data_IF_028565326442
#
_entry.id   IF_028565326442
#
_cell.length_a   1.000
_cell.length_b   1.000
_cell.length_c   1.000
_cell.angle_alpha   90.00
_cell.angle_beta   90.00
_cell.angle_gamma   90.00
#
_symmetry.space_group_name_H-M   'P 1'
#
loop_
_entity.id
_entity.type
_entity.pdbx_description
1 polymer ?
#
# COMPACT_ATOMS: atom_id res chain seq x y z
N UNK A 1 -29.34 -2.44 -16.26
CA UNK A 1 -28.75 -1.01 -16.60
C UNK A 1 -28.79 -0.15 -16.03
N UNK A 2 -28.25 0.76 -15.18
CA UNK A 2 -28.89 2.14 -14.71
C UNK A 2 -28.88 2.23 -13.36
N UNK A 3 -28.02 1.34 -12.57
CA UNK A 3 -27.86 1.70 -11.21
C UNK A 3 -27.16 2.40 -10.72
N UNK A 4 -25.56 2.08 -11.45
CA UNK A 4 -24.13 2.64 -10.93
C UNK A 4 -23.78 3.85 -11.77
N UNK A 5 -24.74 4.72 -12.52
CA UNK A 5 -25.00 6.19 -12.49
C UNK A 5 -25.39 7.17 -11.53
N UNK A 6 -25.70 6.92 -10.74
CA UNK A 6 -26.74 7.27 -9.77
C UNK A 6 -25.88 7.07 -8.21
N UNK A 7 -24.62 6.48 -8.33
CA UNK A 7 -24.08 6.52 -6.99
C UNK A 7 -23.14 7.67 -6.93
N UNK A 8 -23.29 7.93 -5.64
CA UNK A 8 -21.66 9.27 -5.39
C UNK A 8 -20.47 9.06 -5.45
N UNK A 9 -19.83 9.74 -5.86
CA UNK A 9 -18.30 9.63 -6.30
C UNK A 9 -18.20 9.68 -5.16
N UNK A 10 -16.81 8.56 -5.55
CA UNK A 10 -15.52 8.93 -3.57
C UNK A 10 -14.46 9.37 -4.79
N UNK A 11 -13.98 10.81 -4.16
CA UNK A 11 -13.05 11.65 -4.55
C UNK A 11 -12.39 11.49 -4.00
N UNK A 12 -10.71 11.77 -4.61
CA UNK A 12 -9.58 11.61 -3.55
C UNK A 12 -9.12 13.46 -3.73
N UNK A 13 -9.26 13.88 -2.10
CA UNK A 13 -8.74 15.02 -1.90
C UNK A 13 -7.20 15.28 -1.17
N UNK A 14 -6.99 14.38 -0.57
CA UNK A 14 -5.76 14.25 0.05
C UNK A 14 -5.11 13.16 0.09
N UNK A 15 -3.45 13.19 0.05
CA UNK A 15 -2.59 11.42 0.42
C UNK A 15 -1.77 12.07 0.54
N UNK A 16 -1.19 11.03 1.49
CA UNK A 16 -0.29 11.10 2.62
C UNK A 16 0.84 9.95 2.38
N UNK A 17 1.81 9.57 2.76
CA UNK A 17 3.12 8.38 3.13
C UNK A 17 4.39 8.95 3.89
N UNK A 18 4.43 7.72 4.51
CA UNK A 18 5.69 7.51 5.25
C UNK A 18 6.18 6.00 4.89
N UNK A 19 7.49 5.84 4.04
CA UNK A 19 8.30 4.61 3.96
C UNK A 19 10.01 4.68 3.51
N UNK A 20 10.57 3.90 2.92
CA UNK A 20 11.66 3.74 2.66
C UNK A 20 12.28 5.03 1.90
N UNK A 21 11.89 5.54 1.32
CA UNK A 21 12.49 6.53 0.67
C UNK A 21 12.05 8.27 1.03
N UNK A 22 10.98 8.15 2.10
CA UNK A 22 10.97 9.25 2.85
C UNK A 22 9.56 9.59 3.75
N UNK A 23 9.58 10.54 4.42
CA UNK A 23 8.48 11.05 5.71
C UNK A 23 7.32 11.72 4.63
N UNK A 24 7.26 11.94 3.47
CA UNK A 24 6.43 12.50 2.83
C UNK A 24 6.39 12.36 1.32
N UNK A 25 5.02 12.39 0.65
CA UNK A 25 4.68 12.41 -0.80
C UNK A 25 5.59 12.99 -1.83
N UNK A 26 5.97 14.23 -1.14
CA UNK A 26 6.88 14.88 -2.07
C UNK A 26 8.27 13.98 -2.26
N UNK A 27 8.77 13.41 -1.02
CA UNK A 27 10.18 12.74 -0.76
C UNK A 27 10.08 11.72 -1.99
N UNK A 28 9.06 10.92 -1.48
CA UNK A 28 8.90 9.39 -1.68
C UNK A 28 8.64 9.61 -3.59
N UNK A 29 8.04 11.10 -3.91
CA UNK A 29 7.79 10.99 -5.91
C UNK A 29 8.83 11.14 -6.03
N UNK A 30 9.87 12.06 -5.46
CA UNK A 30 11.25 12.65 -5.81
C UNK A 30 12.42 11.53 -5.91
N UNK A 31 12.58 10.58 -5.09
CA UNK A 31 12.97 9.75 -4.84
C UNK A 31 12.37 8.36 -5.99
N UNK A 32 11.20 7.99 -5.96
CA UNK A 32 10.86 7.60 -7.17
C UNK A 32 10.97 7.47 -8.70
N UNK A 33 11.22 8.91 -9.12
CA UNK A 33 11.14 9.78 -10.18
C UNK A 33 13.08 9.43 -10.71
N UNK A 34 13.58 9.25 -9.38
CA UNK A 34 15.14 9.64 -9.74
C UNK A 34 15.98 7.48 -9.68
N UNK A 35 14.87 6.77 -9.30
CA UNK A 35 15.46 5.20 -9.27
C UNK A 35 16.49 5.27 -7.77
N UNK A 36 16.27 6.21 -6.54
CA UNK A 36 16.68 5.71 -5.26
C UNK A 36 15.64 4.01 -5.17
N UNK A 37 16.49 3.50 -4.44
CA UNK A 37 16.34 2.20 -3.05
C UNK A 37 16.18 2.83 -1.83
N UNK A 38 15.47 2.66 -1.59
CA UNK A 38 15.59 2.92 0.24
C UNK A 38 15.83 1.52 0.78
N UNK A 39 15.77 0.47 0.05
CA UNK A 39 16.41 -0.73 0.50
C UNK A 39 18.09 -0.36 1.29
N UNK A 40 18.54 -1.23 2.68
CA UNK A 40 19.83 -0.67 2.79
C UNK A 40 20.12 -2.30 4.04
N UNK A 41 21.21 -2.68 3.88
CA UNK A 41 21.19 -3.66 5.41
C UNK A 41 20.99 -3.46 6.42
N UNK A 42 20.44 -4.05 6.95
CA UNK A 42 20.27 -3.99 8.89
C UNK A 42 21.25 -4.25 9.70
N UNK A 43 21.27 -2.90 10.83
CA UNK A 43 22.88 -2.58 11.81
C UNK A 43 21.87 -3.52 12.77
N UNK A 44 20.75 -3.69 12.85
CA UNK A 44 20.47 -5.06 13.93
C UNK A 44 21.05 -5.89 14.06
N UNK A 45 21.53 -6.16 15.52
CA UNK A 45 22.44 -6.95 16.09
C UNK A 45 21.76 -8.26 15.83
N UNK A 46 20.62 -8.25 16.07
CA UNK A 46 19.66 -9.94 16.09
C UNK A 46 19.39 -10.29 14.18
N UNK A 47 19.78 -9.49 13.70
CA UNK A 47 20.29 -9.26 12.24
C UNK A 47 21.23 -10.07 11.61
N UNK A 48 21.99 -9.96 12.22
CA UNK A 48 23.74 -10.82 11.93
C UNK A 48 23.31 -12.35 11.97
N UNK A 49 22.59 -13.06 12.57
CA UNK A 49 22.76 -14.30 12.03
C UNK A 49 21.22 -14.85 11.70
N UNK A 50 20.94 -13.26 10.55
CA UNK A 50 19.75 -14.37 9.83
C UNK A 50 20.04 -14.16 8.19
N UNK A 51 19.56 -15.11 7.68
CA UNK A 51 19.93 -15.62 5.85
C UNK A 51 19.95 -13.93 5.31
N UNK A 52 18.67 -13.06 5.34
CA UNK A 52 18.49 -12.20 4.94
C UNK A 52 18.66 -11.60 5.89
N UNK A 53 19.76 -9.91 5.65
CA UNK A 53 20.00 -9.06 6.51
C UNK A 53 19.53 -7.74 5.97
N UNK A 54 18.44 -7.52 4.98
CA UNK A 54 18.28 -6.43 4.50
C UNK A 54 16.67 -6.00 4.81
N UNK A 55 16.24 -5.13 4.60
CA UNK A 55 15.04 -4.09 4.74
C UNK A 55 14.84 -2.56 4.07
N UNK A 56 13.62 -2.38 3.27
CA UNK A 56 12.83 -1.40 3.25
C UNK A 56 13.04 -0.47 4.86
N UNK A 57 13.47 0.22 5.89
CA UNK A 57 13.21 0.59 7.07
C UNK A 57 13.09 2.31 6.72
N UNK A 58 12.13 2.61 7.60
CA UNK A 58 11.53 4.42 7.50
C UNK A 58 12.69 4.58 8.36
N UNK A 59 13.82 5.68 7.86
CA UNK A 59 15.02 6.11 8.56
C UNK A 59 14.47 7.74 9.10
N UNK A 60 13.47 8.32 8.65
CA UNK A 60 13.29 9.62 9.28
C UNK A 60 12.65 9.31 10.80
N UNK A 61 12.98 10.69 11.71
CA UNK A 61 13.05 10.60 13.06
C UNK A 61 11.51 11.10 13.32
N UNK A 62 10.70 9.80 13.88
CA UNK A 62 9.21 9.87 14.48
C UNK A 62 8.98 11.21 15.15
N UNK A 63 9.93 11.96 16.22
CA UNK A 63 9.84 12.39 17.10
C UNK A 63 10.10 13.99 16.06
N UNK A 64 10.16 14.62 15.39
CA UNK A 64 9.63 15.10 14.43
C UNK A 64 8.19 15.60 13.85
N UNK A 65 7.50 14.69 13.84
CA UNK A 65 6.19 14.26 13.85
C UNK A 65 5.32 13.59 14.85
N UNK A 66 5.69 13.29 16.15
CA UNK A 66 5.14 12.96 16.78
C UNK A 66 5.53 13.38 18.44
N UNK A 67 4.95 13.96 19.08
CA UNK A 67 4.97 14.10 20.85
C UNK A 67 4.97 12.82 21.33
N UNK A 68 6.16 12.95 22.39
CA UNK A 68 6.63 11.58 23.04
C UNK A 68 5.43 10.83 23.96
N UNK A 69 4.12 11.49 23.76
CA UNK A 69 2.96 10.99 24.56
C UNK A 69 2.64 9.87 23.40
N UNK A 70 2.85 9.83 22.14
CA UNK A 70 2.26 9.25 20.96
C UNK A 70 3.46 7.99 20.57
N UNK A 71 4.67 8.46 20.64
CA UNK A 71 5.59 7.76 20.75
C UNK A 71 5.43 6.71 21.65
N UNK A 72 5.10 6.47 22.54
CA UNK A 72 5.22 6.06 23.45
C UNK A 72 3.92 4.98 23.88
N UNK A 73 2.73 5.47 23.39
CA UNK A 73 1.57 4.44 23.81
C UNK A 73 1.62 4.28 22.37
N UNK A 74 1.68 4.45 21.27
CA UNK A 74 1.53 3.14 19.82
C UNK A 74 3.29 2.58 19.46
N UNK A 75 2.50 1.39 19.14
CA UNK A 75 3.78 0.80 17.88
C UNK A 75 3.79 1.51 16.57
N UNK A 76 4.82 1.00 16.54
CA UNK A 76 5.81 1.44 15.14
C UNK A 76 4.75 1.90 14.25
N UNK A 77 3.61 0.48 14.01
CA UNK A 77 2.24 0.54 12.86
C UNK A 77 1.65 1.95 12.95
N UNK A 78 1.07 2.02 14.07
CA UNK A 78 0.13 3.24 14.41
C UNK A 78 0.78 4.16 14.09
N UNK A 79 2.01 4.49 14.57
CA UNK A 79 2.99 5.88 14.44
C UNK A 79 3.12 6.47 13.04
N UNK A 80 3.22 5.05 11.93
CA UNK A 80 3.64 5.33 10.50
C UNK A 80 2.33 5.87 10.17
N UNK A 81 1.20 5.37 10.55
CA UNK A 81 0.14 5.28 9.91
C UNK A 81 -0.32 7.02 10.33
N UNK A 82 -0.10 7.22 11.57
CA UNK A 82 -0.51 8.68 12.32
C UNK A 82 0.15 9.73 11.15
N UNK A 83 1.29 9.62 11.16
CA UNK A 83 1.96 10.72 10.07
C UNK A 83 1.56 10.25 8.90
N UNK A 84 1.52 9.91 8.40
CA UNK A 84 0.65 9.55 6.99
C UNK A 84 -0.88 10.19 6.65
N UNK A 85 -1.64 9.52 7.98
CA UNK A 85 -2.83 10.65 7.94
C UNK A 85 -2.87 11.66 8.07
N UNK A 86 -1.86 12.53 8.88
CA UNK A 86 -1.89 13.78 9.26
C UNK A 86 -1.63 14.98 7.89
N UNK A 87 -0.47 14.17 7.22
CA UNK A 87 -0.47 14.64 5.65
C UNK A 87 -1.45 14.24 4.97
N UNK A 88 -2.18 13.57 4.72
CA UNK A 88 -3.36 13.34 3.83
C UNK A 88 -4.15 14.24 4.29
N UNK A 89 -4.66 14.65 5.94
CA UNK A 89 -5.39 14.82 6.14
C UNK A 89 -5.48 16.84 5.90
N UNK A 90 -3.97 16.90 6.06
CA UNK A 90 -3.60 18.70 5.76
C UNK A 90 -3.84 19.07 4.44
N UNK A 91 -3.50 18.02 3.40
CA UNK A 91 -3.11 17.88 1.73
C UNK A 91 -4.94 18.27 1.53
N UNK A 92 -5.38 17.77 1.95
CA UNK A 92 -7.04 17.76 1.79
C UNK A 92 -7.83 19.20 2.11
N UNK A 93 -7.30 20.02 2.88
CA UNK A 93 -7.44 20.98 3.88
C UNK A 93 -8.15 21.01 4.71
N UNK A 94 -7.51 20.22 5.55
CA UNK A 94 -8.87 19.58 6.73
C UNK A 94 -9.86 19.75 6.88
N UNK A 95 -10.92 19.02 6.30
CA UNK A 95 -12.11 19.93 5.96
C UNK A 95 -12.96 19.38 7.26
N UNK A 96 -13.82 20.19 7.19
CA UNK A 96 -15.13 19.95 8.17
C UNK A 96 -16.52 19.31 7.86
N UNK A 97 -16.36 18.53 9.00
CA UNK A 97 -17.01 17.19 8.65
C UNK A 97 -17.99 16.80 9.87
N UNK A 98 -19.28 16.32 9.95
CA UNK A 98 -20.11 15.78 10.73
C UNK A 98 -19.11 14.34 11.12
N UNK A 99 -18.35 14.50 12.43
CA UNK A 99 -17.94 13.26 13.10
C UNK A 99 -18.87 11.94 13.14
N UNK A 100 -20.27 12.04 12.84
CA UNK A 100 -21.09 11.03 12.97
C UNK A 100 -20.76 10.25 10.92
N UNK A 101 -20.44 11.25 10.40
CA UNK A 101 -19.71 10.68 8.76
C UNK A 101 -18.78 10.75 8.46
N UNK A 102 -17.87 10.55 9.16
CA UNK A 102 -16.14 11.02 9.41
C UNK A 102 -15.84 9.51 9.60
N UNK A 103 -15.05 9.17 8.76
CA UNK A 103 -14.88 7.37 8.82
C UNK A 103 -13.55 7.29 8.74
N UNK A 104 -12.85 6.33 9.21
CA UNK A 104 -11.31 5.74 9.14
C UNK A 104 -11.44 3.88 8.60
N UNK A 105 -10.71 3.45 7.78
CA UNK A 105 -10.21 2.60 7.03
C UNK A 105 -9.16 2.03 6.78
N UNK A 106 -8.02 1.71 7.57
CA UNK A 106 -7.20 1.38 7.65
C UNK A 106 -6.88 -0.37 7.47
N UNK A 107 -6.17 -0.40 6.76
CA UNK A 107 -6.27 -1.91 6.60
C UNK A 107 -4.13 -1.83 6.86
N UNK A 108 -3.81 -3.47 7.75
CA UNK A 108 -3.00 -3.83 8.05
C UNK A 108 -2.43 -5.54 8.52
N UNK A 109 -1.27 -6.22 7.82
CA UNK A 109 -0.87 -7.37 8.05
C UNK A 109 -0.70 -8.25 9.27
N UNK A 110 -0.42 -7.29 10.02
CA UNK A 110 0.48 -7.99 11.53
C UNK A 110 0.21 -6.43 12.69
N UNK A 111 -0.75 -5.67 12.38
CA UNK A 111 -0.70 -4.24 13.57
C UNK A 111 0.61 -4.42 14.49
N UNK A 112 0.34 -4.39 15.56
CA UNK A 112 1.03 -4.25 16.94
C UNK A 112 2.68 -5.34 16.75
N UNK A 113 2.63 -6.41 15.79
CA UNK A 113 3.27 -7.40 15.84
C UNK A 113 4.92 -7.01 16.66
N UNK A 114 5.46 -6.27 16.58
CA UNK A 114 6.83 -5.30 16.88
C UNK A 114 6.81 -5.17 18.55
N UNK A 115 5.73 -4.98 19.01
CA UNK A 115 5.28 -4.32 20.31
C UNK A 115 4.84 -6.11 21.25
N UNK A 116 4.15 -6.82 20.26
CA UNK A 116 3.72 -7.89 20.60
C UNK A 116 5.34 -8.83 20.99
N UNK A 117 5.85 -8.69 20.07
CA UNK A 117 7.42 -9.76 20.21
C UNK A 117 8.38 -8.79 21.29
N UNK A 118 8.36 -7.70 21.73
CA UNK A 118 9.26 -6.90 22.59
C UNK A 118 8.47 -6.83 24.08
N UNK A 119 7.38 -7.41 24.27
CA UNK A 119 6.34 -7.61 25.58
C UNK A 119 6.49 -8.78 25.79
N UNK A 120 6.16 -9.87 24.78
CA UNK A 120 6.62 -11.47 25.16
C UNK A 120 7.88 -11.44 26.09
N UNK A 121 9.22 -11.21 25.49
CA UNK A 121 10.71 -11.22 25.55
C UNK A 121 10.47 -10.69 27.00
N UNK A 122 10.08 -9.21 27.14
CA UNK A 122 9.71 -8.81 28.71
C UNK A 122 9.41 -9.82 29.54
N UNK A 123 8.09 -9.65 29.56
CA UNK A 123 7.42 -11.07 29.92
C UNK A 123 8.68 -12.41 30.32
N UNK A 124 9.07 -12.94 29.21
CA UNK A 124 10.35 -14.26 29.74
C UNK A 124 11.28 -13.43 30.22
N UNK A 125 12.15 -12.82 30.19
CA UNK A 125 13.46 -12.23 31.09
C UNK A 125 13.00 -11.96 32.01
N UNK A 126 11.84 -11.12 32.66
CA UNK A 126 12.24 -10.30 33.49
C UNK A 126 10.60 -10.49 34.21
N UNK A 127 9.73 -11.13 34.07
CA UNK A 127 8.48 -11.21 34.50
C UNK A 127 7.58 -10.25 34.53
N UNK A 128 5.98 -10.86 34.74
CA UNK A 128 4.73 -9.75 34.96
C UNK A 128 5.35 -8.07 34.97
N UNK A 129 6.23 -7.78 35.77
CA UNK A 129 6.62 -6.19 36.44
C UNK A 129 7.44 -5.52 35.06
N UNK A 130 7.59 -6.19 34.38
CA UNK A 130 8.55 -5.96 32.63
C UNK A 130 7.41 -5.39 32.07
N UNK A 131 6.26 -6.13 31.99
CA UNK A 131 5.06 -5.34 30.44
C UNK A 131 4.81 -4.57 30.48
N UNK A 132 4.60 -3.71 29.26
CA UNK A 132 4.40 -2.12 29.97
C UNK A 132 2.62 -2.17 30.09
N UNK A 133 2.18 -0.93 30.64
CA UNK A 133 0.69 -1.11 30.77
C UNK A 133 -0.13 -0.57 29.49
N UNK A 134 0.70 -0.16 28.30
CA UNK A 134 0.23 -0.10 27.20
C UNK A 134 0.11 -1.10 26.26
N UNK A 135 0.69 -2.84 26.56
CA UNK A 135 1.06 -4.07 25.93
C UNK A 135 -0.68 -3.84 25.20
N UNK A 136 -1.82 -4.11 25.67
CA UNK A 136 -3.03 -4.38 24.83
C UNK A 136 -2.63 -3.16 24.07
N UNK A 137 -2.91 -2.30 23.90
CA UNK A 137 -3.60 -1.14 23.08
C UNK A 137 -2.32 -1.10 22.31
N UNK A 138 -1.19 -1.46 22.41
CA UNK A 138 -0.15 -0.86 20.99
C UNK A 138 -0.21 -2.77 20.19
N UNK A 139 -0.44 -3.79 21.00
CA UNK A 139 -0.84 -4.98 20.05
C UNK A 139 -1.39 -5.20 18.92
N UNK A 140 -2.89 -4.54 19.43
CA UNK A 140 -4.14 -4.74 18.39
C UNK A 140 -3.79 -4.73 17.00
N UNK A 141 -4.61 -5.04 16.28
CA UNK A 141 -4.67 -4.91 14.39
C UNK A 141 -5.22 -3.59 13.94
N UNK A 142 -6.56 -3.43 15.08
CA UNK A 142 -7.36 -1.93 14.99
C UNK A 142 -6.07 -0.95 15.29
N UNK A 143 -4.88 -1.08 16.27
CA UNK A 143 -4.38 0.10 16.19
C UNK A 143 -4.29 1.42 15.98
N UNK A 144 -4.05 1.09 14.29
CA UNK A 144 -3.54 1.99 13.31
C UNK A 144 -5.20 2.78 12.93
N UNK A 145 -6.12 2.08 12.90
CA UNK A 145 -6.79 3.08 12.75
C UNK A 145 -7.93 3.81 13.62
N UNK A 146 -7.67 3.03 15.03
CA UNK A 146 -8.10 3.70 15.97
C UNK A 146 -7.45 5.03 16.51
N UNK A 147 -6.32 4.97 16.67
CA UNK A 147 -5.54 6.08 16.91
C UNK A 147 -5.41 7.58 15.77
N UNK A 148 -6.08 7.02 14.34
CA UNK A 148 -5.73 7.83 13.31
C UNK A 148 -7.90 8.46 13.81
N UNK A 149 -8.60 7.64 13.92
CA UNK A 149 -9.69 8.04 14.56
C UNK A 149 -9.84 9.31 15.81
N UNK A 150 -8.82 8.60 16.59
CA UNK A 150 -9.13 9.66 18.16
C UNK A 150 -8.22 10.72 17.87
N UNK A 151 -7.32 10.63 16.95
CA UNK A 151 -6.29 12.19 16.60
C UNK A 151 -7.23 13.28 15.52
N UNK A 152 -8.08 12.54 14.93
CA UNK A 152 -9.00 13.40 13.87
C UNK A 152 -10.53 13.63 14.02
N UNK A 153 -10.83 12.64 15.20
CA UNK A 153 -12.09 12.59 15.97
C UNK A 153 -13.10 11.94 15.24
N UNK A 154 -13.16 10.95 14.10
CA UNK A 154 -13.92 10.23 13.54
C UNK A 154 -14.86 9.68 14.34
N UNK A 155 -15.92 9.55 13.85
CA UNK A 155 -17.08 8.76 14.68
C UNK A 155 -17.76 7.77 13.82
N UNK A 156 -17.44 8.24 12.55
CA UNK A 156 -18.39 7.10 11.56
C UNK A 156 -17.97 5.95 11.53
N UNK A 157 -17.30 5.36 12.47
CA UNK A 157 -16.38 4.13 12.16
C UNK A 157 -15.06 3.83 12.13
N UNK A 158 -14.36 3.14 12.55
CA UNK A 158 -13.46 2.72 12.77
C UNK A 158 -12.77 1.48 12.27
N UNK A 159 -12.29 0.99 11.25
CA UNK A 159 -12.53 -0.33 10.59
C UNK A 159 -11.03 -0.46 10.24
N UNK A 160 -10.52 -2.21 10.21
CA UNK A 160 -9.69 -2.44 10.17
C UNK A 160 -9.33 -3.97 9.07
N UNK A 161 -9.51 -3.75 7.56
CA UNK A 161 -9.14 -4.94 6.77
C UNK A 161 -7.97 -5.62 7.19
N UNK A 162 -8.10 -7.10 7.47
CA UNK A 162 -6.95 -7.86 7.03
C UNK A 162 -6.72 -8.96 6.23
N UNK A 163 -6.13 -8.59 4.72
CA UNK A 163 -6.09 -9.41 3.94
C UNK A 163 -4.54 -9.62 3.65
N UNK A 164 -3.29 -9.41 4.38
CA UNK A 164 -2.54 -9.76 4.07
C UNK A 164 -1.80 -8.69 3.09
N UNK A 165 -1.13 -8.88 2.00
CA UNK A 165 0.04 -7.80 1.47
C UNK A 165 -1.53 -6.94 0.64
N UNK A 166 -3.01 -6.93 0.71
CA UNK A 166 -4.06 -6.66 -0.02
C UNK A 166 -4.59 -5.76 1.24
N UNK A 167 -4.38 -5.43 2.05
CA UNK A 167 -4.99 -5.12 3.41
C UNK A 167 -5.36 -3.44 2.83
N UNK A 168 -4.36 -2.66 2.21
CA UNK A 168 -4.38 -1.16 2.03
C UNK A 168 -5.22 -1.03 1.03
N UNK A 169 -5.25 -1.65 0.16
CA UNK A 169 -6.28 -1.72 -1.18
C UNK A 169 -7.49 -1.94 -1.05
N UNK A 170 -7.88 -3.23 0.29
CA UNK A 170 -9.11 -3.68 0.12
C UNK A 170 -9.59 -2.46 1.09
N UNK A 171 -8.97 -1.76 2.08
CA UNK A 171 -9.11 -0.60 2.90
C UNK A 171 -9.65 1.02 1.99
N UNK A 172 -9.22 0.87 1.01
CA UNK A 172 -9.42 1.86 -0.03
C UNK A 172 -11.06 1.54 -0.84
N UNK A 173 -11.00 0.18 -1.02
CA UNK A 173 -12.11 -0.09 -1.74
C UNK A 173 -13.51 0.29 -0.90
N UNK A 174 -13.13 -0.75 0.23
CA UNK A 174 -14.69 -0.31 1.55
C UNK A 174 -14.35 0.65 1.89
N UNK A 175 -13.68 1.90 1.83
CA UNK A 175 -13.95 3.50 1.87
C UNK A 175 -15.06 4.11 0.55
N UNK A 176 -14.49 3.83 -0.20
CA UNK A 176 -15.07 3.89 -1.49
C UNK A 176 -16.76 3.18 -1.53
N UNK A 177 -16.84 2.64 -1.03
CA UNK A 177 -17.97 1.90 -0.80
C UNK A 177 -18.81 2.64 0.48
N UNK A 178 -17.81 2.79 1.44
CA UNK A 178 -18.66 3.58 2.45
C UNK A 178 -19.72 5.33 2.15
N UNK A 179 -18.84 5.94 0.74
CA UNK A 179 -18.81 7.07 0.17
C UNK A 179 -20.22 6.42 -0.66
N UNK A 180 -20.20 6.00 -1.41
CA UNK A 180 -21.04 5.06 -2.70
C UNK A 180 -22.32 5.15 -1.98
N UNK A 181 -22.10 4.07 -0.98
CA UNK A 181 -23.46 3.97 0.17
C UNK A 181 -24.21 5.13 0.96
N UNK A 182 -23.37 5.94 0.91
CA UNK A 182 -24.42 7.09 1.56
C UNK A 182 -23.79 7.32 2.95
N UNK A 183 -22.68 6.30 3.23
CA UNK A 183 -22.51 5.40 5.01
C UNK A 183 -21.36 6.98 5.99
N UNK A 184 -20.87 7.47 4.76
CA UNK A 184 -19.86 8.59 5.56
C UNK A 184 -20.02 9.43 4.14
N UNK A 185 -19.48 10.71 4.60
CA UNK A 185 -19.20 12.01 3.85
C UNK A 185 -17.80 12.21 3.44
N UNK A 186 -16.69 11.49 4.60
CA UNK A 186 -15.54 12.10 4.47
C UNK A 186 -14.90 10.16 4.99
N UNK A 187 -14.06 9.70 4.61
CA UNK A 187 -13.28 8.64 4.60
C UNK A 187 -11.75 8.90 4.89
N UNK A 188 -10.86 8.76 5.90
CA UNK A 188 -9.20 8.56 5.89
C UNK A 188 -9.17 7.05 5.96
N UNK A 189 -8.44 6.51 4.21
CA UNK A 189 -8.30 5.38 4.07
C UNK A 189 -7.04 5.17 3.48
N UNK A 190 -6.44 3.55 4.07
CA UNK A 190 -5.30 3.35 3.63
C UNK A 190 -4.90 1.97 4.01
N UNK A 191 -3.48 1.62 4.44
CA UNK A 191 -2.71 0.96 5.15
C UNK A 191 -1.59 1.10 5.55
N UNK A 192 -0.91 0.19 6.12
CA UNK A 192 0.55 0.40 7.25
C UNK A 192 0.57 -1.21 7.52
N UNK A 193 1.75 -1.00 7.50
CA UNK A 193 2.47 -2.11 8.49
C UNK A 193 4.31 -1.94 8.91
N UNK A 194 4.22 -2.61 10.46
CA UNK A 194 5.98 -1.83 10.56
C UNK A 194 6.63 -3.63 11.37
N UNK A 195 6.86 -4.03 10.03
CA UNK A 195 7.25 -5.99 10.57
C UNK A 195 8.38 -6.02 10.50
N UNK A 196 9.92 -5.02 10.53
CA UNK A 196 10.55 -5.87 10.34
C UNK A 196 11.10 -6.12 11.41
N UNK A 197 11.75 -7.25 12.03
CA UNK A 197 11.68 -8.03 12.71
C UNK A 197 12.62 -9.51 12.54
N UNK A 198 13.26 -9.87 13.37
CA UNK A 198 13.58 -11.25 13.64
C UNK A 198 12.94 -12.65 13.13
N UNK A 199 11.29 -12.27 13.52
CA UNK A 199 10.89 -13.56 13.50
C UNK A 199 10.23 -13.60 12.17
N UNK A 200 10.13 -12.47 11.60
CA UNK A 200 8.51 -11.93 10.28
C UNK A 200 10.01 -12.34 8.74
N UNK A 201 11.30 -11.95 9.10
CA UNK A 201 12.51 -12.12 7.88
C UNK A 201 12.33 -13.76 8.18
N UNK A 202 12.31 -14.15 9.57
CA UNK A 202 12.90 -15.66 9.54
C UNK A 202 12.15 -16.43 9.11
N UNK A 203 10.61 -15.97 9.21
CA UNK A 203 9.36 -16.66 8.47
C UNK A 203 9.54 -16.38 7.49
N UNK A 204 9.41 -15.93 6.45
CA UNK A 204 9.50 -15.67 4.87
C UNK A 204 10.68 -16.30 4.46
N UNK A 205 11.66 -16.23 5.42
CA UNK A 205 12.98 -17.06 4.63
C UNK A 205 13.10 -18.27 4.31
N UNK A 206 12.14 -18.87 5.47
CA UNK A 206 11.93 -20.29 5.71
C UNK A 206 11.35 -20.89 4.60
N UNK A 207 10.31 -19.67 4.45
CA UNK A 207 8.99 -20.31 2.65
C UNK A 207 10.23 -19.86 1.64
N UNK A 208 11.30 -19.52 1.79
CA UNK A 208 11.69 -19.21 0.55
C UNK A 208 11.76 -17.64 -0.61
N UNK A 209 10.42 -17.17 0.67
CA UNK A 209 10.08 -15.74 0.27
C UNK A 209 10.85 -14.50 -0.39
N UNK A 210 11.84 -14.27 0.49
CA UNK A 210 12.74 -13.61 0.42
C UNK A 210 14.20 -13.59 -0.52
N UNK A 211 14.21 -12.21 -1.27
CA UNK A 211 15.77 -12.27 -1.50
C UNK A 211 16.96 -12.77 -0.83
N UNK A 212 18.04 -12.96 -1.32
CA UNK A 212 19.34 -13.41 -0.44
C UNK A 212 20.34 -12.54 -1.20
N UNK A 213 20.35 -11.45 -1.92
CA UNK A 213 21.22 -10.49 -2.31
C UNK A 213 21.61 -9.26 -0.93
N UNK A 214 22.37 -10.27 -0.17
CA UNK A 214 22.60 -8.98 1.16
C UNK A 214 23.74 -8.65 0.84
N UNK A 215 24.86 -8.65 0.15
CA UNK A 215 25.86 -8.11 -0.64
C UNK A 215 25.59 -6.66 -1.60
N UNK A 216 24.13 -6.90 -2.03
CA UNK A 216 24.05 -5.49 -2.47
C UNK A 216 22.40 -5.41 -2.62
N UNK A 217 21.82 -4.88 -1.52
CA UNK A 217 20.63 -4.23 -0.77
C UNK A 217 19.41 -3.50 -1.86
N UNK A 218 20.16 -2.57 -2.24
CA UNK A 218 19.38 -1.43 -3.31
C UNK A 218 19.09 -2.39 -4.68
N UNK A 219 19.52 -3.27 -4.76
CA UNK A 219 19.46 -4.19 -6.26
C UNK A 219 18.80 -5.69 -5.87
N UNK A 220 18.13 -6.18 -4.67
CA UNK A 220 17.65 -7.36 -3.99
C UNK A 220 16.78 -7.29 -4.53
N UNK A 221 15.43 -6.44 -4.47
CA UNK A 221 14.09 -6.08 -5.16
C UNK A 221 14.63 -5.49 -6.29
N UNK A 222 13.63 -6.93 -7.54
CA UNK A 222 13.90 -6.48 -8.92
C UNK A 222 12.58 -6.87 -9.77
N UNK A 223 11.49 -6.06 -9.71
CA UNK A 223 10.51 -6.51 -9.98
C UNK A 223 10.76 -6.98 -11.42
N UNK A 224 10.24 -8.07 -12.06
CA UNK A 224 9.99 -8.74 -13.50
C UNK A 224 11.44 -8.68 -14.08
N UNK A 225 12.88 -8.65 -13.53
CA UNK A 225 13.76 -9.49 -13.59
C UNK A 225 14.15 -10.57 -14.07
N UNK A 226 14.37 -10.79 -14.48
CA UNK A 226 14.82 -12.83 -15.22
C UNK A 226 15.59 -13.55 -14.03
N UNK A 227 16.68 -12.52 -13.04
CA UNK A 227 17.20 -12.76 -12.20
C UNK A 227 16.86 -12.64 -10.72
N UNK A 228 15.39 -12.15 -10.69
CA UNK A 228 14.58 -12.02 -9.04
C UNK A 228 14.60 -13.35 -8.35
N UNK A 229 15.25 -13.35 -7.24
CA UNK A 229 15.39 -14.45 -6.27
C UNK A 229 14.65 -14.56 -4.87
N UNK A 230 12.90 -13.40 -4.67
CA UNK A 230 12.35 -12.71 -3.83
C UNK A 230 12.39 -11.45 -3.27
N UNK A 231 11.17 -11.17 -2.64
CA UNK A 231 11.06 -9.79 -1.98
C UNK A 231 11.91 -9.50 -1.22
N UNK A 232 11.68 -7.64 -1.17
CA UNK A 232 12.73 -7.17 0.17
C UNK A 232 11.61 -6.89 1.11
N UNK A 233 11.51 -7.54 2.68
CA UNK A 233 10.89 -6.56 3.64
C UNK A 233 10.94 -5.45 3.83
N UNK A 234 9.69 -4.49 3.78
CA UNK A 234 9.92 -3.35 4.20
C UNK A 234 8.71 -2.38 5.27
N UNK A 235 8.84 -1.72 5.51
CA UNK A 235 7.37 -0.96 6.50
C UNK A 235 7.22 0.18 5.54
N UNK A 236 6.14 0.99 6.40
CA UNK A 236 5.89 2.33 5.89
C UNK A 236 3.98 2.14 5.42
N UNK A 237 3.69 2.74 5.39
CA UNK A 237 2.51 3.71 5.49
C UNK A 237 1.81 4.16 4.03
N UNK A 238 0.85 4.33 3.45
CA UNK A 238 0.07 4.54 2.49
C UNK A 238 -1.52 5.39 2.64
N UNK A 239 -1.93 6.25 2.72
CA UNK A 239 -3.48 7.13 2.78
C UNK A 239 -3.77 7.79 2.05
N UNK A 240 -4.75 7.56 1.60
CA UNK A 240 -5.55 8.94 0.77
C UNK A 240 -6.97 9.31 2.07
N UNK A 241 -7.49 10.52 1.61
CA UNK A 241 -8.90 10.97 2.08
C UNK A 241 -10.00 11.05 1.11
N UNK A 242 -10.72 10.33 0.95
CA UNK A 242 -11.77 10.38 0.49
C UNK A 242 -12.87 10.97 0.76
N UNK A 243 -13.70 11.71 -0.14
CA UNK A 243 -14.54 12.73 0.53
C UNK A 243 -15.83 12.44 -0.60
N UNK A 244 -17.25 12.38 -0.08
CA UNK A 244 -18.58 12.10 -1.47
C UNK A 244 -18.40 13.60 -2.16
N UNK A 245 -19.02 13.17 -3.78
CA UNK A 245 -18.85 14.48 -4.84
C UNK A 245 -19.45 15.57 -3.94
N UNK A 246 -20.48 15.39 -3.11
CA UNK A 246 -21.67 16.76 -2.77
C UNK A 246 -20.49 17.32 -1.93
N UNK A 247 -19.76 16.97 -0.92
CA UNK A 247 -19.10 17.08 0.39
C UNK A 247 -17.77 18.01 -0.50
N UNK A 248 -17.07 17.13 -0.90
CA UNK A 248 -15.94 17.94 -1.90
C UNK A 248 -16.28 19.61 -2.66
N UNK A 249 -17.63 19.16 -3.28
CA UNK A 249 -17.65 20.41 -3.97
C UNK A 249 -18.74 21.56 -3.05
N UNK A 250 -18.97 21.37 -1.93
CA UNK A 250 -19.62 22.17 -1.57
C UNK A 250 -18.77 23.17 -0.70
N UNK A 251 -17.60 22.37 -0.38
CA UNK A 251 -16.29 23.18 0.39
C UNK A 251 -15.36 23.39 -0.48
N UNK A 252 -15.80 23.51 -2.10
CA UNK A 252 -14.46 24.01 -2.85
C UNK A 252 -13.43 22.80 -2.61
N UNK A 253 -12.97 21.50 -2.84
CA UNK A 253 -12.30 20.78 -2.23
C UNK A 253 -11.11 20.90 -3.71
N UNK A 254 -9.91 21.39 -4.00
CA UNK A 254 -9.09 20.59 -4.45
C UNK A 254 -8.94 18.88 -5.05
N UNK A 255 -9.84 18.39 -6.07
CA UNK A 255 -9.26 16.89 -6.53
C UNK A 255 -8.18 16.69 -6.74
N UNK A 256 -7.81 15.52 -6.47
CA UNK A 256 -6.55 15.36 -6.89
C UNK A 256 -7.07 13.67 -7.94
N UNK A 257 -8.31 12.73 -7.44
CA UNK A 257 -8.98 11.85 -8.69
C UNK A 257 -10.11 11.35 -7.27
N UNK A 258 -10.22 10.68 -8.41
CA UNK A 258 -11.22 9.82 -7.66
C UNK A 258 -10.96 8.19 -7.70
N UNK A 259 -11.81 7.13 -6.74
CA UNK A 259 -11.91 5.71 -6.91
C UNK A 259 -13.15 5.47 -7.42
N UNK A 260 -12.54 5.54 -8.87
CA UNK A 260 -13.51 4.74 -9.82
C UNK A 260 -14.46 3.23 -9.97
N UNK A 261 -13.45 2.63 -9.46
CA UNK A 261 -14.11 1.23 -9.33
C UNK A 261 -13.38 0.80 -8.42
N UNK A 262 -13.35 -0.46 -7.96
CA UNK A 262 -12.86 -1.71 -7.08
C UNK A 262 -13.32 -3.07 -6.87
N UNK A 263 -12.42 -4.33 -6.48
CA UNK A 263 -12.81 -5.49 -6.27
C UNK A 263 -11.95 -6.17 -5.65
N UNK A 264 -12.92 -7.10 -4.37
CA UNK A 264 -12.09 -8.21 -3.48
C UNK A 264 -12.56 -8.92 -4.04
N UNK A 265 -11.51 -10.27 -4.04
CA UNK A 265 -12.29 -11.79 -4.58
C UNK A 265 -11.15 -12.53 -3.55
N UNK A 266 -11.41 -13.46 -3.24
CA UNK A 266 -10.90 -14.84 -2.58
C UNK A 266 -10.38 -15.64 -3.75
N UNK A 267 -9.36 -16.88 -3.43
CA UNK A 267 -8.97 -17.61 -4.50
C UNK A 267 -9.88 -19.12 -3.96
N UNK A 268 -9.79 -18.83 -3.26
CA UNK A 268 -10.05 -20.08 -2.52
C UNK A 268 -9.36 -21.64 -3.06
N UNK A 269 -8.22 -21.14 -3.16
CA UNK A 269 -7.58 -22.59 -3.49
C UNK A 269 -6.54 -22.80 -2.25
N UNK A 270 -5.61 -22.33 -2.33
CA UNK A 270 -4.18 -22.28 -1.43
C UNK A 270 -3.86 -21.14 -0.78
N UNK A 271 -3.30 -21.21 0.37
CA UNK A 271 -2.72 -20.30 1.11
C UNK A 271 -1.88 -19.34 0.98
N UNK A 272 -0.82 -19.79 0.02
CA UNK A 272 0.51 -19.53 -0.19
C UNK A 272 0.47 -19.03 -1.98
N UNK A 273 -0.06 -20.05 -3.02
CA UNK A 273 -0.21 -20.02 -3.88
C UNK A 273 -1.32 -19.37 -4.36
N UNK A 274 -0.88 -18.32 -5.30
CA UNK A 274 -1.55 -17.44 -6.67
C UNK A 274 -2.67 -17.92 -7.66
N UNK A 275 -3.02 -17.66 -8.18
CA UNK A 275 -4.63 -18.53 -8.87
C UNK A 275 -4.66 -17.45 -9.84
N UNK A 276 -3.52 -17.46 -11.09
CA UNK A 276 -3.94 -16.24 -12.31
C UNK A 276 -5.31 -15.90 -13.05
N UNK A 277 -5.91 -16.92 -12.77
CA UNK A 277 -7.30 -16.74 -13.27
C UNK A 277 -8.35 -15.91 -12.32
N UNK A 278 -7.87 -15.79 -11.12
CA UNK A 278 -8.66 -14.99 -9.80
C UNK A 278 -8.11 -13.83 -9.95
N UNK A 279 -6.99 -13.34 -10.19
CA UNK A 279 -5.95 -12.55 -10.58
C UNK A 279 -6.59 -11.86 -11.97
N UNK A 280 -6.85 -12.58 -13.19
CA UNK A 280 -7.75 -11.43 -14.07
C UNK A 280 -8.95 -11.49 -13.72
N UNK A 281 -9.82 -12.03 -12.85
CA UNK A 281 -11.33 -12.08 -12.29
C UNK A 281 -11.13 -10.53 -11.23
N UNK A 282 -10.43 -10.75 -10.56
CA UNK A 282 -10.47 -9.23 -9.95
C UNK A 282 -10.24 -8.20 -10.49
N UNK A 283 -9.56 -7.86 -11.61
CA UNK A 283 -9.01 -7.11 -12.62
C UNK A 283 -10.28 -6.89 -13.20
N UNK A 284 -10.98 -7.71 -13.96
CA UNK A 284 -12.34 -7.55 -14.35
C UNK A 284 -13.85 -7.05 -13.55
N UNK A 285 -13.72 -7.63 -12.68
CA UNK A 285 -14.92 -6.61 -11.35
C UNK A 285 -14.48 -5.21 -11.01
N UNK A 286 -12.74 -4.78 -11.31
CA UNK A 286 -12.67 -3.45 -10.83
C UNK A 286 -12.90 -2.85 -12.02
N UNK A 287 -12.60 -3.18 -12.98
CA UNK A 287 -13.13 -2.61 -14.42
C UNK A 287 -14.68 -2.45 -14.75
N UNK A 288 -15.37 -3.51 -14.37
CA UNK A 288 -16.78 -3.77 -14.38
C UNK A 288 -17.16 -2.34 -13.42
N UNK A 289 -16.71 -2.67 -12.08
CA UNK A 289 -17.22 -1.44 -10.67
C UNK A 289 -17.40 -0.18 -11.28
N UNK A 290 -16.03 0.26 -12.07
CA UNK A 290 -15.72 1.31 -12.93
C UNK A 290 -16.35 1.89 -13.76
N UNK A 291 -17.05 0.74 -14.46
CA UNK A 291 -18.13 0.84 -15.32
C UNK A 291 -16.81 1.53 -16.90
N UNK A 292 -15.92 1.13 -16.70
CA UNK A 292 -14.51 1.53 -17.56
C UNK A 292 -14.27 -0.20 -18.50
N UNK A 293 -13.41 0.17 -19.53
CA UNK A 293 -12.94 -1.23 -20.42
C UNK A 293 -11.42 -1.18 -19.95
N UNK A 294 -10.97 -2.08 -20.53
CA UNK A 294 -9.15 -2.30 -20.31
C UNK A 294 -8.52 -0.90 -21.42
N UNK A 295 -9.02 -0.82 -22.74
CA UNK A 295 -8.74 0.37 -23.11
C UNK A 295 -8.81 1.35 -22.80
N UNK A 296 -9.26 1.99 -21.58
CA UNK A 296 -9.49 3.13 -20.78
C UNK A 296 -8.37 2.88 -19.52
N UNK A 297 -7.78 2.03 -19.39
CA UNK A 297 -6.55 2.23 -18.52
C UNK A 297 -5.62 2.37 -19.33
N UNK A 298 -4.80 3.75 -19.11
CA UNK A 298 -3.16 3.93 -19.41
C UNK A 298 -2.38 3.42 -19.01
N UNK A 299 -2.35 2.70 -17.59
CA UNK A 299 -0.98 2.01 -16.95
C UNK A 299 -1.75 0.72 -15.52
N UNK A 300 -0.55 -0.01 -15.40
CA UNK A 300 -0.95 -0.70 -14.26
C UNK A 300 0.21 -0.48 -13.16
N UNK A 301 0.11 -0.28 -11.97
CA UNK A 301 0.85 -0.48 -10.97
C UNK A 301 0.65 -1.93 -10.82
N UNK A 302 1.36 -2.55 -10.92
CA UNK A 302 1.58 -3.95 -10.56
C UNK A 302 1.82 -3.90 -8.73
N UNK A 303 1.24 -5.75 -9.01
CA UNK A 303 1.69 -6.31 -7.20
C UNK A 303 3.26 -6.49 -7.24
N UNK A 304 3.60 -7.15 -8.15
CA UNK A 304 5.06 -7.55 -8.72
C UNK A 304 6.27 -7.19 -7.19
N UNK A 305 6.18 -8.95 -6.91
CA UNK A 305 6.72 -8.24 -5.34
C UNK A 305 8.22 -8.76 -5.81
N UNK A 306 9.06 -9.16 -6.80
CA UNK A 306 10.42 -9.47 -7.42
C UNK A 306 10.80 -10.91 -6.65
N UNK A 307 9.42 -11.97 -6.91
CA UNK A 307 9.23 -13.39 -6.65
C UNK A 307 9.19 -13.86 -7.99
N UNK A 308 9.90 -15.37 -8.17
CA UNK A 308 10.29 -15.63 -9.54
C UNK A 308 8.76 -16.19 -10.51
N UNK A 309 7.80 -16.56 -9.17
CA UNK A 309 6.82 -17.36 -9.92
C UNK A 309 5.67 -16.25 -9.53
N UNK A 310 5.08 -15.45 -8.84
CA UNK A 310 4.74 -14.44 -8.29
C UNK A 310 4.63 -13.49 -9.83
N UNK A 311 5.38 -13.15 -9.81
CA UNK A 311 5.45 -12.05 -11.06
C UNK A 311 5.15 -12.40 -12.31
N UNK A 312 5.66 -13.60 -12.40
CA UNK A 312 5.08 -14.12 -13.64
C UNK A 312 3.33 -14.73 -14.29
N UNK A 313 3.35 -14.54 -12.84
CA UNK A 313 1.88 -15.16 -13.04
C UNK A 313 0.87 -14.09 -12.91
N UNK A 314 1.08 -13.00 -12.43
CA UNK A 314 0.62 -11.56 -12.68
C UNK A 314 0.73 -11.03 -13.96
N UNK A 315 2.27 -11.15 -14.63
CA UNK A 315 2.31 -10.87 -16.16
C UNK A 315 1.38 -11.14 -16.84
N UNK A 316 0.96 -12.54 -16.46
CA UNK A 316 0.22 -13.30 -17.52
C UNK A 316 -1.34 -12.92 -17.24
N UNK A 317 -1.40 -12.43 -16.05
CA UNK A 317 -3.21 -11.83 -15.56
C UNK A 317 -2.94 -10.59 -16.53
N UNK A 318 -2.27 -9.71 -16.06
CA UNK A 318 -2.15 -8.42 -16.81
C UNK A 318 -2.48 -8.66 -18.12
N UNK A 319 -1.40 -9.30 -18.74
CA UNK A 319 -2.02 -9.62 -20.39
C UNK A 319 -2.66 -10.12 -21.59
N UNK A 320 -3.34 -10.77 -20.52
CA UNK A 320 -4.51 -11.55 -20.63
C UNK A 320 -5.99 -10.28 -21.13
N UNK A 321 -5.52 -9.59 -20.05
CA UNK A 321 -6.73 -8.22 -19.83
C UNK A 321 -6.53 -7.30 -20.72
N UNK A 322 -5.41 -6.37 -20.59
CA UNK A 322 -4.89 -5.58 -21.45
C UNK A 322 -3.81 -5.49 -22.14
N UNK A 323 -3.58 -6.54 -22.78
CA UNK A 323 -2.35 -6.68 -23.69
C UNK A 323 -1.33 -6.60 -23.14
N UNK A 324 0.00 -6.38 -24.14
CA UNK A 324 1.27 -6.49 -23.96
C UNK A 324 1.62 -5.33 -23.73
N UNK A 325 0.79 -3.91 -24.69
CA UNK A 325 1.58 -2.93 -24.70
C UNK A 325 1.20 -1.65 -23.70
N UNK A 326 0.21 -2.04 -22.84
CA UNK A 326 0.13 -1.23 -21.50
C UNK A 326 1.36 -1.24 -20.61
N UNK A 327 1.58 0.17 -20.08
CA UNK A 327 2.53 0.44 -19.73
C UNK A 327 2.15 -0.28 -18.00
N UNK A 328 3.30 -0.87 -17.79
CA UNK A 328 3.31 -1.77 -16.22
C UNK A 328 4.21 -0.82 -15.39
N UNK A 329 4.04 -0.78 -13.85
CA UNK A 329 5.10 -0.66 -13.11
C UNK A 329 4.98 -1.26 -12.17
N UNK A 330 5.77 -1.36 -10.91
CA UNK A 330 6.13 -1.59 -9.63
C UNK A 330 7.53 -0.68 -9.03
N UNK A 331 6.54 -0.52 -7.63
CA UNK A 331 7.92 0.88 -7.09
C UNK A 331 8.47 -0.19 -6.08
N UNK A 332 8.05 -1.45 -5.85
CA UNK A 332 8.89 -1.92 -4.76
C UNK A 332 10.43 -2.52 -5.11
N UNK A 333 10.94 -2.24 -5.78
CA UNK A 333 12.40 -2.39 -6.65
C UNK A 333 12.74 -0.88 -5.79
N UNK A 334 12.33 0.42 -5.22
CA UNK A 334 12.19 1.21 -4.61
C UNK A 334 12.41 1.21 -3.23
N UNK A 335 11.37 0.56 -3.08
CA UNK A 335 11.01 0.79 -1.43
C UNK A 335 11.06 -0.55 -0.86
N UNK A 336 11.04 -1.94 -1.24
CA UNK A 336 10.97 -2.77 -0.54
C UNK A 336 8.90 -3.04 -0.65
N UNK A 337 8.54 -3.97 -0.30
CA UNK A 337 7.34 -4.74 0.25
C UNK A 337 7.30 -3.91 1.52
N UNK A 338 6.01 -3.21 2.12
CA UNK A 338 5.45 -2.58 3.04
C UNK A 338 3.93 -3.39 3.39
N UNK A 339 4.20 -4.41 2.82
CA UNK A 339 3.27 -5.85 3.26
C UNK A 339 1.56 -4.54 3.30
N UNK A 340 1.09 -4.90 3.87
CA UNK A 340 -0.71 -4.40 4.03
C UNK A 340 -0.25 -2.59 3.81
N UNK A 341 0.61 -2.32 3.82
CA UNK A 341 0.82 -0.79 3.54
C UNK A 341 1.20 -0.64 1.91
N UNK A 342 1.50 -1.69 1.23
CA UNK A 342 2.19 -1.92 -0.03
C UNK A 342 0.71 -1.26 -1.11
N UNK A 343 -0.13 -1.89 -0.79
CA UNK A 343 -1.47 -1.25 -1.90
C UNK A 343 -1.84 0.20 -1.51
N UNK A 344 -2.30 0.42 -0.55
CA UNK A 344 -2.64 2.17 0.34
C UNK A 344 -1.26 2.92 -0.79
N UNK A 345 0.00 2.51 -0.64
CA UNK A 345 1.09 3.37 -1.38
C UNK A 345 1.28 3.41 -2.62
N UNK A 346 0.75 2.23 -3.54
CA UNK A 346 0.30 1.94 -5.07
C UNK A 346 -0.80 2.79 -5.72
N UNK A 347 -2.03 2.80 -4.31
CA UNK A 347 -2.63 4.03 -4.74
C UNK A 347 -2.29 5.41 -4.37
N UNK A 348 -1.23 6.07 -3.54
CA UNK A 348 -0.76 7.08 -3.61
C UNK A 348 -0.07 7.13 -4.84
N UNK A 349 1.11 6.44 -5.45
CA UNK A 349 1.70 6.61 -6.56
C UNK A 349 0.83 6.79 -7.86
N UNK A 350 -0.43 5.89 -8.09
CA UNK A 350 -1.38 6.10 -8.87
C UNK A 350 -1.91 7.73 -9.15
N UNK A 351 -1.99 8.20 -7.87
CA UNK A 351 -2.88 9.47 -7.82
C UNK A 351 -1.67 10.10 -8.29
N UNK A 352 -0.67 10.33 -7.57
CA UNK A 352 0.88 11.44 -8.60
C UNK A 352 1.02 10.93 -9.44
N UNK A 353 0.84 9.76 -10.42
CA UNK A 353 1.18 9.90 -11.60
C UNK A 353 0.10 10.17 -12.69
N UNK A 354 -1.30 9.94 -11.89
CA UNK A 354 -2.36 11.35 -12.80
C UNK A 354 -1.83 12.80 -12.63
N UNK A 355 -2.01 13.04 -11.56
CA UNK A 355 -1.38 14.39 -11.61
C UNK A 355 -0.18 15.25 -12.23
N UNK A 356 0.85 14.34 -12.21
CA UNK A 356 2.16 14.94 -12.70
C UNK A 356 2.16 14.74 -14.07
N UNK A 357 1.74 13.86 -14.75
CA UNK A 357 1.64 13.04 -16.27
C UNK A 357 2.95 12.12 -16.18
N UNK A 358 3.55 11.47 -15.07
CA UNK A 358 4.96 11.00 -15.10
C UNK A 358 4.64 9.55 -14.29
N UNK A 359 5.15 8.24 -14.90
CA UNK A 359 5.26 7.17 -14.41
C UNK A 359 6.26 6.75 -14.10
N UNK A 360 6.77 6.57 -12.59
CA UNK A 360 8.34 5.87 -12.34
C UNK A 360 8.16 4.66 -12.81
N UNK A 361 9.84 4.27 -13.03
CA UNK A 361 10.24 3.17 -13.40
C UNK A 361 10.02 2.08 -12.63
N UNK A 362 10.24 0.67 -13.29
CA UNK A 362 10.55 -0.37 -12.44
C UNK A 362 12.00 -0.61 -12.25
N UNK A 363 12.70 -0.51 -11.26
CA UNK A 363 14.28 -0.35 -11.34
C UNK A 363 14.40 -1.71 -10.97
N UNK A 364 16.10 -1.79 -11.35
CA UNK A 364 16.74 -2.97 -11.05
C UNK A 364 17.01 -4.50 -12.00
N UNK A 365 16.05 -3.75 -13.03
CA UNK A 365 15.60 -4.71 -13.73
C UNK A 365 17.28 -4.80 -15.33
N UNK A 366 17.60 -5.82 -15.33
CA UNK A 366 19.19 -5.91 -16.24
C UNK A 366 18.60 -6.60 -17.18
N UNK A 367 17.85 -7.56 -17.27
CA UNK A 367 17.42 -8.78 -18.49
C UNK A 367 15.62 -8.86 -18.15
N UNK A 368 14.77 -8.81 -18.63
CA UNK A 368 13.30 -8.67 -18.57
C UNK A 368 13.20 -10.23 -18.52
N UNK A 369 12.70 -10.92 -17.76
CA UNK A 369 12.50 -12.10 -17.57
C UNK A 369 11.23 -12.53 -19.32
N UNK A 370 11.81 -13.88 -19.85
CA UNK A 370 11.43 -14.31 -21.01
C UNK A 370 10.28 -14.68 -20.76
N UNK A 371 9.44 -14.99 -19.38
CA UNK A 371 8.21 -15.05 -19.60
C UNK A 371 6.88 -13.95 -19.49
N UNK A 372 7.65 -12.68 -19.13
CA UNK A 372 7.21 -11.97 -18.87
C UNK A 372 6.70 -10.78 -20.38
N UNK A 373 5.22 -10.95 -20.71
CA UNK A 373 5.28 -10.43 -22.17
C UNK A 373 4.67 -9.05 -21.63
N UNK A 374 5.46 -8.18 -20.78
CA UNK A 374 4.53 -6.78 -21.11
C UNK A 374 5.39 -5.81 -21.07
N UNK A 375 4.25 -4.17 -21.47
CA UNK A 375 5.76 -2.78 -21.67
C UNK A 375 5.93 -2.86 -20.22
N UNK A 376 6.93 -3.33 -19.64
CA UNK A 376 7.73 -3.23 -18.63
C UNK A 376 7.89 -1.54 -18.10
N UNK A 377 7.54 -0.46 -17.64
CA UNK A 377 8.20 0.65 -17.56
C UNK A 377 9.96 0.90 -16.83
N UNK A 378 10.41 0.76 -17.23
CA UNK A 378 12.69 0.89 -16.85
C UNK A 378 12.80 2.11 -17.32
N UNK A 379 12.26 3.39 -17.78
CA UNK A 379 12.66 4.41 -17.55
C UNK A 379 12.32 5.39 -16.01
N UNK A 380 13.46 5.91 -15.24
CA UNK A 380 12.72 6.55 -13.92
C UNK A 380 11.77 7.47 -13.81
N UNK A 381 11.68 8.04 -14.67
CA UNK A 381 10.47 8.88 -15.19
C UNK A 381 9.61 8.67 -16.59
N UNK A 382 8.99 7.86 -16.69
CA UNK A 382 8.18 7.32 -18.19
C UNK A 382 6.62 9.05 -18.29
N UNK A 383 7.01 9.31 -19.52
CA UNK A 383 6.18 10.58 -19.34
C UNK A 383 4.55 9.80 -20.17
N UNK A 384 3.78 9.68 -19.33
CA UNK A 384 2.15 9.40 -19.70
C UNK A 384 1.86 9.94 -20.65
N UNK A 385 1.48 9.81 -22.09
CA UNK A 385 1.21 10.41 -23.48
C UNK A 385 -0.37 10.97 -23.08
N UNK A 386 -0.16 12.60 -23.12
CA UNK A 386 -1.47 13.55 -23.36
C UNK A 386 -2.63 13.00 -23.75
N UNK A 387 -3.44 13.23 -22.94
CA UNK A 387 -5.14 12.72 -23.65
C UNK A 387 -5.21 11.00 -23.50
N UNK A 388 -3.90 10.09 -23.42
CA UNK A 388 -3.94 9.08 -23.32
C UNK A 388 -4.72 8.29 -22.11
N UNK A 389 -4.68 8.55 -21.14
CA UNK A 389 -5.59 7.59 -19.84
C UNK A 389 -6.17 8.42 -18.86
N UNK A 390 -7.22 8.85 -18.62
CA UNK A 390 -7.88 9.13 -17.53
C UNK A 390 -7.79 8.12 -16.32
N UNK A 391 -7.28 6.87 -16.16
CA UNK A 391 -7.31 5.88 -15.32
C UNK A 391 -5.65 5.11 -15.25
N UNK A 392 -5.56 4.82 -13.67
CA UNK A 392 -4.32 3.88 -13.12
C UNK A 392 -5.61 2.51 -12.70
N UNK A 393 -4.63 1.55 -12.69
CA UNK A 393 -5.06 0.40 -12.04
C UNK A 393 -4.02 0.10 -11.12
N UNK A 394 -4.70 -0.33 -9.69
CA UNK A 394 -3.38 -0.85 -8.98
C UNK A 394 -3.68 -2.51 -8.47
N UNK A 395 -2.79 -3.30 -8.76
CA UNK A 395 -3.04 -4.62 -8.26
C UNK A 395 -2.24 -4.74 -6.70
N UNK A 396 -3.17 -5.65 -5.96
CA UNK A 396 -2.42 -6.17 -4.81
C UNK A 396 -3.50 -7.49 -4.38
N UNK A 397 -2.62 -8.35 -4.17
CA UNK A 397 -2.50 -9.59 -3.90
C UNK A 397 -1.54 -10.37 -2.42
N UNK A 398 -2.73 -11.15 -1.60
CA UNK A 398 -1.97 -11.32 -0.14
C UNK A 398 -1.90 -12.72 -0.40
N UNK A 399 -1.29 -13.14 0.48
CA UNK A 399 -1.33 -14.54 0.93
C UNK A 399 -3.16 -14.86 2.01
N UNK A 400 -3.45 -16.58 1.60
CA UNK A 400 -4.90 -16.56 1.68
C UNK A 400 -5.49 -16.38 0.52
N UNK A 401 -5.17 -16.08 -0.89
CA UNK A 401 -5.74 -15.81 -2.05
C UNK A 401 -6.44 -14.63 -2.14
N UNK A 402 -6.51 -13.82 -1.31
CA UNK A 402 -6.85 -12.63 -0.92
C UNK A 402 -6.11 -11.46 -2.19
N UNK A 403 -6.98 -11.37 -3.29
CA UNK A 403 -6.67 -10.75 -4.28
C UNK A 403 -8.07 -8.81 -4.53
N UNK A 404 -6.91 -7.95 -4.75
CA UNK A 404 -7.69 -6.22 -4.85
C UNK A 404 -7.26 -5.88 -5.92
N UNK A 405 -7.84 -5.69 -7.10
CA UNK A 405 -7.73 -3.99 -7.72
C UNK A 405 -8.08 -3.16 -7.90
N UNK A 406 -8.04 -1.93 -8.31
CA UNK A 406 -8.41 -0.46 -7.56
C UNK A 406 -8.51 0.27 -9.38
N UNK A 407 -9.10 0.71 -9.41
CA UNK A 407 -9.60 2.37 -10.18
C UNK A 407 -9.10 3.00 -10.37
N UNK A 408 -8.34 3.99 -10.44
CA UNK A 408 -8.50 5.64 -9.97
C UNK A 408 -7.80 6.42 -11.10
N UNK A 409 -9.03 7.21 -11.32
CA UNK A 409 -8.80 8.26 -12.43
C UNK A 409 -8.21 9.41 -12.15
N UNK A 410 -7.88 10.43 -13.05
CA UNK A 410 -7.55 11.90 -12.77
C UNK A 410 -8.97 12.47 -12.36
N UNK A 411 -8.73 13.90 -11.76
CA UNK A 411 -9.14 14.92 -11.54
C UNK A 411 -10.63 15.16 -12.56
#
# INVERSE_FOLDING_TARGET
MNAVQNQPRALITGIGTINPLGSAVAETWSGLLSGKSGIAALDEEWAEQLPVRMAGQVTADLSEHLSTRELKRMDRCGQLALVAAREAWKQAGAPEVDPERFAVVIGSAYGGLGSTLEQDRALASGGPRRVSPHTLTRLMVNGPAAWVSIDLGARGGARTPVSACASGAEAIVQAAEMIRSGAADVVIAGGVDASVNDLVITGFSQIRALSTRNEDPQRASRPFDGARDGFVLAEGAGIVVLESEAHARARGAAVLGAVAGGAVTSDANDIVAADPAMQQRVMQKALASAGMTAAEIGFVHAHATSTPVGDRLEAQAISAIFGADVPVTSTKGHTGHLLGGAGALAAVVVVEALQTGQLPGTVNIEALDPEVNLNVVTENAHALAPGTAPAGLVNAFGFGGHSVALVITGA
#
